data_IF_514543679793
#
_entry.id   IF_514543679793
#
_cell.length_a   1.000
_cell.length_b   1.000
_cell.length_c   1.000
_cell.angle_alpha   90.00
_cell.angle_beta   90.00
_cell.angle_gamma   90.00
#
_symmetry.space_group_name_H-M   'P 1'
#
loop_
_entity.id
_entity.type
_entity.pdbx_description
1 polymer ?
2 non-polymer ?
3 non-polymer ?
4 non-polymer ?
5 water ?
#
# COMPACT_ATOMS: atom_id res chain seq x y z
N UNK A 18 -3.74 17.55 9.17
CA UNK A 18 -2.26 17.65 9.41
C UNK A 18 -1.53 16.35 9.09
N UNK A 19 -1.88 15.30 9.82
CA UNK A 19 -1.27 13.98 9.64
C UNK A 19 -2.32 12.93 9.29
N UNK A 20 -3.42 13.36 8.71
CA UNK A 20 -4.46 12.41 8.30
C UNK A 20 -3.86 11.43 7.27
N UNK A 21 -4.18 10.15 7.42
CA UNK A 21 -3.73 9.16 6.44
C UNK A 21 -4.49 9.26 5.12
N UNK A 22 -3.89 8.71 4.08
CA UNK A 22 -4.53 8.71 2.80
C UNK A 22 -4.46 7.35 2.12
N UNK A 23 -5.51 7.04 1.39
CA UNK A 23 -5.62 5.81 0.64
C UNK A 23 -5.42 6.00 -0.85
N UNK A 24 -4.97 4.93 -1.49
CA UNK A 24 -4.64 4.94 -2.90
C UNK A 24 -5.01 3.66 -3.56
N UNK A 25 -5.52 3.75 -4.80
CA UNK A 25 -5.48 2.60 -5.68
C UNK A 25 -4.13 2.58 -6.39
N UNK A 26 -3.62 1.37 -6.64
CA UNK A 26 -2.26 1.17 -7.14
C UNK A 26 -2.28 0.25 -8.35
N UNK A 27 -2.74 0.76 -9.49
CA UNK A 27 -2.61 0.00 -10.74
C UNK A 27 -1.13 -0.04 -11.14
N UNK A 28 -0.77 -1.07 -11.90
CA UNK A 28 0.56 -1.24 -12.45
C UNK A 28 0.45 -1.18 -13.97
N UNK A 29 1.25 -0.30 -14.59
CA UNK A 29 1.16 0.00 -16.03
C UNK A 29 2.56 0.02 -16.62
N UNK A 30 2.70 -0.46 -17.87
CA UNK A 30 4.04 -0.54 -18.46
C UNK A 30 4.69 0.83 -18.65
N UNK A 31 3.89 1.86 -18.93
CA UNK A 31 4.38 3.22 -19.11
C UNK A 31 4.36 3.98 -17.79
N UNK A 32 5.32 4.87 -17.60
CA UNK A 32 5.39 5.72 -16.41
C UNK A 32 4.78 7.09 -16.58
N UNK A 33 4.13 7.32 -17.72
CA UNK A 33 3.53 8.62 -18.04
C UNK A 33 2.08 8.49 -18.51
N UNK A 34 1.39 7.45 -18.07
CA UNK A 34 0.01 7.25 -18.43
C UNK A 34 -0.90 8.25 -17.74
N UNK A 35 -1.81 8.86 -18.49
CA UNK A 35 -2.87 9.60 -17.86
C UNK A 35 -4.08 9.28 -18.68
N UNK A 36 -5.01 8.62 -18.03
CA UNK A 36 -6.29 8.27 -18.60
C UNK A 36 -7.09 7.62 -17.51
N UNK A 37 -7.86 6.62 -17.92
CA UNK A 37 -8.69 5.88 -17.01
C UNK A 37 -7.85 4.80 -16.36
N UNK A 38 -7.58 5.00 -15.07
CA UNK A 38 -6.74 4.07 -14.30
C UNK A 38 -7.51 2.84 -13.80
N UNK A 39 -8.82 2.76 -14.05
CA UNK A 39 -9.63 1.67 -13.48
C UNK A 39 -9.74 0.44 -14.39
N UNK A 40 -9.07 0.48 -15.54
CA UNK A 40 -9.11 -0.63 -16.49
C UNK A 40 -8.07 -1.69 -16.10
N UNK A 41 -7.34 -1.42 -15.00
CA UNK A 41 -6.26 -2.26 -14.48
C UNK A 41 -6.60 -2.71 -13.06
N UNK A 42 -6.19 -3.91 -12.70
CA UNK A 42 -6.47 -4.44 -11.36
C UNK A 42 -5.52 -3.84 -10.33
N UNK A 43 -6.08 -3.21 -9.31
CA UNK A 43 -5.21 -2.49 -8.45
C UNK A 43 -4.83 -3.21 -7.15
N UNK A 44 -3.64 -2.91 -6.68
CA UNK A 44 -3.32 -3.07 -5.28
C UNK A 44 -3.81 -1.82 -4.56
N UNK A 45 -3.60 -1.77 -3.25
CA UNK A 45 -4.10 -0.68 -2.45
C UNK A 45 -2.98 -0.14 -1.60
N UNK A 46 -2.92 1.17 -1.48
CA UNK A 46 -1.95 1.79 -0.63
C UNK A 46 -2.54 2.64 0.48
N UNK A 47 -1.75 2.83 1.53
CA UNK A 47 -2.18 3.61 2.67
C UNK A 47 -0.99 4.33 3.26
N UNK A 48 -1.00 5.65 3.18
CA UNK A 48 0.09 6.48 3.69
C UNK A 48 -0.30 7.00 5.08
N UNK A 49 0.58 6.80 6.05
CA UNK A 49 0.31 7.15 7.44
C UNK A 49 1.37 8.10 7.97
N UNK A 50 1.20 9.40 7.72
CA UNK A 50 2.21 10.35 8.15
C UNK A 50 2.44 10.35 9.66
N UNK A 51 1.43 10.01 10.47
CA UNK A 51 1.56 10.00 11.94
C UNK A 51 2.52 8.91 12.44
N UNK A 52 2.76 7.89 11.62
CA UNK A 52 3.63 6.79 11.98
C UNK A 52 4.84 6.64 11.05
N UNK A 53 4.90 7.42 9.97
CA UNK A 53 5.92 7.26 8.97
C UNK A 53 5.90 5.91 8.29
N UNK A 54 4.68 5.38 8.06
CA UNK A 54 4.51 4.10 7.40
C UNK A 54 3.72 4.26 6.11
N UNK A 55 4.04 3.37 5.18
CA UNK A 55 3.31 3.21 3.92
C UNK A 55 2.95 1.76 3.81
N UNK A 56 1.66 1.45 3.68
CA UNK A 56 1.22 0.08 3.53
C UNK A 56 0.77 -0.20 2.12
N UNK A 57 1.12 -1.38 1.62
CA UNK A 57 0.71 -1.81 0.29
C UNK A 57 0.07 -3.17 0.41
N UNK A 58 -1.18 -3.28 -0.06
CA UNK A 58 -1.99 -4.50 0.06
C UNK A 58 -2.31 -5.09 -1.28
N UNK A 59 -2.16 -6.41 -1.35
CA UNK A 59 -2.48 -7.23 -2.51
C UNK A 59 -3.48 -8.29 -2.11
N UNK A 60 -4.51 -8.44 -2.93
CA UNK A 60 -5.58 -9.42 -2.71
C UNK A 60 -5.35 -10.67 -3.59
N UNK A 61 -5.32 -11.84 -2.95
CA UNK A 61 -5.34 -13.11 -3.66
C UNK A 61 -6.53 -13.91 -3.17
N UNK A 62 -7.58 -13.92 -4.00
CA UNK A 62 -8.82 -14.65 -3.67
C UNK A 62 -9.32 -14.45 -2.24
N UNK A 63 -9.35 -13.19 -1.82
CA UNK A 63 -9.86 -12.80 -0.52
C UNK A 63 -8.89 -12.79 0.64
N UNK A 64 -7.70 -13.35 0.42
CA UNK A 64 -6.62 -13.26 1.38
C UNK A 64 -5.87 -11.97 1.08
N UNK A 65 -5.37 -11.32 2.11
CA UNK A 65 -4.64 -10.07 1.93
C UNK A 65 -3.19 -10.23 2.33
N UNK A 66 -2.32 -9.66 1.50
CA UNK A 66 -0.90 -9.59 1.79
C UNK A 66 -0.52 -8.12 1.88
N UNK A 67 -0.07 -7.71 3.04
CA UNK A 67 0.19 -6.31 3.30
C UNK A 67 1.65 -6.08 3.66
N UNK A 68 2.33 -5.34 2.82
CA UNK A 68 3.67 -4.89 3.16
C UNK A 68 3.60 -3.60 3.98
N UNK A 69 4.28 -3.60 5.13
CA UNK A 69 4.47 -2.41 5.93
C UNK A 69 5.86 -1.90 5.60
N UNK A 70 5.89 -0.75 4.93
CA UNK A 70 7.12 -0.01 4.61
C UNK A 70 7.24 1.11 5.61
N UNK A 71 8.49 1.49 5.92
CA UNK A 71 8.73 2.79 6.53
C UNK A 71 9.02 3.78 5.42
N UNK A 72 8.68 5.06 5.61
CA UNK A 72 8.95 6.04 4.58
C UNK A 72 9.49 7.32 5.19
N UNK A 73 10.22 8.03 4.35
CA UNK A 73 10.64 9.40 4.60
C UNK A 73 10.41 10.18 3.31
N UNK A 74 10.25 11.49 3.44
CA UNK A 74 10.18 12.36 2.29
C UNK A 74 11.57 12.78 1.84
N UNK A 75 11.71 12.92 0.54
CA UNK A 75 12.89 13.54 -0.08
C UNK A 75 12.33 14.62 -0.99
N UNK A 76 12.13 15.81 -0.44
CA UNK A 76 11.37 16.82 -1.12
C UNK A 76 9.93 16.35 -1.31
N UNK A 77 9.51 16.29 -2.55
CA UNK A 77 8.17 15.81 -2.89
C UNK A 77 8.08 14.28 -3.02
N UNK A 78 9.21 13.60 -2.97
CA UNK A 78 9.23 12.16 -3.20
C UNK A 78 9.04 11.36 -1.93
N UNK A 79 8.26 10.28 -2.04
CA UNK A 79 8.06 9.36 -0.94
C UNK A 79 9.02 8.19 -1.12
N UNK A 80 9.98 8.04 -0.21
CA UNK A 80 10.95 6.96 -0.25
C UNK A 80 10.56 5.88 0.76
N UNK A 81 10.33 4.68 0.25
CA UNK A 81 9.73 3.58 1.01
C UNK A 81 10.72 2.42 1.14
N UNK A 82 11.00 2.01 2.37
CA UNK A 82 11.92 0.93 2.69
C UNK A 82 11.17 -0.25 3.29
N UNK A 83 11.40 -1.47 2.78
CA UNK A 83 10.69 -2.62 3.30
C UNK A 83 10.81 -2.79 4.80
N UNK A 84 9.74 -3.29 5.40
CA UNK A 84 9.69 -3.51 6.83
C UNK A 84 9.25 -4.93 7.14
N UNK A 85 7.93 -5.14 7.16
CA UNK A 85 7.33 -6.43 7.47
C UNK A 85 6.24 -6.73 6.48
N UNK A 86 5.83 -7.98 6.44
CA UNK A 86 4.74 -8.48 5.61
C UNK A 86 3.74 -9.19 6.49
N UNK A 87 2.49 -8.80 6.38
CA UNK A 87 1.40 -9.37 7.12
C UNK A 87 0.50 -10.10 6.16
N UNK A 88 0.18 -11.35 6.45
CA UNK A 88 -0.72 -12.14 5.64
C UNK A 88 -1.98 -12.40 6.44
N UNK A 89 -3.14 -12.18 5.82
CA UNK A 89 -4.43 -12.32 6.45
C UNK A 89 -5.28 -13.26 5.61
N UNK A 90 -5.49 -14.47 6.11
CA UNK A 90 -6.07 -15.54 5.34
C UNK A 90 -7.40 -15.97 5.95
N UNK A 91 -8.52 -15.79 5.23
CA UNK A 91 -9.79 -16.26 5.74
C UNK A 91 -9.89 -17.77 5.81
N UNK A 92 -10.53 -18.25 6.87
CA UNK A 92 -10.81 -19.66 7.03
C UNK A 92 -12.26 -19.86 7.44
N UNK A 93 -12.70 -21.11 7.44
CA UNK A 93 -14.09 -21.44 7.74
C UNK A 93 -14.61 -20.80 9.01
N UNK A 94 -15.89 -20.44 9.00
CA UNK A 94 -16.56 -19.90 10.17
C UNK A 94 -16.07 -18.52 10.56
N UNK A 95 -15.83 -17.69 9.55
CA UNK A 95 -15.43 -16.29 9.72
C UNK A 95 -14.17 -16.09 10.57
N UNK A 96 -13.25 -17.06 10.53
CA UNK A 96 -11.97 -16.93 11.18
C UNK A 96 -10.95 -16.32 10.21
N UNK A 97 -9.95 -15.67 10.78
CA UNK A 97 -8.80 -15.15 10.01
C UNK A 97 -7.52 -15.67 10.61
N UNK A 98 -6.61 -16.14 9.74
CA UNK A 98 -5.26 -16.44 10.14
C UNK A 98 -4.38 -15.25 9.81
N UNK A 99 -3.70 -14.71 10.81
CA UNK A 99 -2.85 -13.54 10.65
C UNK A 99 -1.43 -13.93 11.03
N UNK A 100 -0.51 -13.75 10.09
CA UNK A 100 0.89 -14.08 10.30
C UNK A 100 1.75 -12.92 9.83
N UNK A 101 2.93 -12.81 10.44
CA UNK A 101 3.82 -11.70 10.20
C UNK A 101 5.23 -12.21 9.92
N UNK A 102 5.88 -11.65 8.90
CA UNK A 102 7.25 -11.98 8.49
C UNK A 102 8.04 -10.67 8.36
N UNK A 103 9.32 -10.69 8.67
CA UNK A 103 10.20 -9.58 8.37
C UNK A 103 10.51 -9.61 6.88
N UNK A 104 10.39 -8.48 6.19
CA UNK A 104 10.72 -8.38 4.80
C UNK A 104 12.23 -8.29 4.63
N UNK A 105 12.73 -8.90 3.57
CA UNK A 105 14.13 -8.77 3.21
C UNK A 105 14.35 -7.56 2.35
N UNK A 106 15.41 -6.81 2.62
CA UNK A 106 15.82 -5.71 1.77
C UNK A 106 16.21 -6.14 0.36
N UNK A 107 16.66 -7.37 0.23
CA UNK A 107 17.10 -7.91 -1.05
C UNK A 107 15.92 -8.42 -1.88
N UNK A 108 14.88 -8.89 -1.23
CA UNK A 108 13.83 -9.66 -1.91
C UNK A 108 12.46 -9.00 -1.99
N UNK A 109 12.26 -7.92 -1.27
CA UNK A 109 11.07 -7.08 -1.38
C UNK A 109 11.48 -5.75 -2.01
N UNK A 110 10.79 -5.28 -3.05
CA UNK A 110 11.23 -4.05 -3.69
C UNK A 110 11.03 -2.82 -2.81
N UNK A 111 11.98 -1.89 -2.86
CA UNK A 111 11.80 -0.55 -2.35
C UNK A 111 11.05 0.27 -3.38
N UNK A 112 10.46 1.36 -2.95
CA UNK A 112 9.81 2.27 -3.88
C UNK A 112 10.24 3.71 -3.61
N UNK A 113 10.42 4.46 -4.68
CA UNK A 113 10.44 5.93 -4.62
C UNK A 113 9.26 6.39 -5.46
N UNK A 114 8.31 7.06 -4.83
CA UNK A 114 7.15 7.60 -5.51
C UNK A 114 7.36 9.07 -5.77
N UNK A 115 7.21 9.48 -7.04
CA UNK A 115 7.39 10.86 -7.46
C UNK A 115 6.07 11.43 -7.96
N UNK A 116 5.85 12.74 -7.83
CA UNK A 116 4.58 13.29 -8.29
C UNK A 116 4.37 13.14 -9.80
N UNK A 117 3.12 13.30 -10.20
CA UNK A 117 2.70 13.30 -11.60
C UNK A 117 2.10 14.69 -11.93
N UNK A 118 2.95 15.70 -12.15
CA UNK A 118 2.42 17.05 -12.30
C UNK A 118 1.46 17.22 -13.48
N UNK A 119 1.60 16.40 -14.50
CA UNK A 119 0.81 16.55 -15.72
C UNK A 119 -0.46 15.70 -15.78
N UNK A 120 -0.76 15.01 -14.68
CA UNK A 120 -1.94 14.14 -14.63
C UNK A 120 -2.71 14.33 -13.34
N UNK A 121 -3.95 14.77 -13.44
CA UNK A 121 -4.77 15.00 -12.25
C UNK A 121 -5.41 13.71 -11.74
N UNK A 122 -5.29 12.63 -12.49
CA UNK A 122 -5.90 11.34 -12.14
C UNK A 122 -4.96 10.39 -11.38
N UNK A 123 -3.75 10.86 -11.07
CA UNK A 123 -2.80 10.13 -10.28
C UNK A 123 -2.08 11.13 -9.39
N UNK A 124 -1.65 10.65 -8.22
CA UNK A 124 -0.88 11.45 -7.27
C UNK A 124 0.63 11.21 -7.40
N UNK A 125 1.02 9.96 -7.63
CA UNK A 125 2.44 9.59 -7.73
C UNK A 125 2.60 8.44 -8.70
N UNK A 126 3.83 8.24 -9.16
CA UNK A 126 4.24 7.06 -9.90
C UNK A 126 5.59 6.61 -9.36
N UNK A 127 5.83 5.30 -9.39
CA UNK A 127 7.11 4.74 -8.98
C UNK A 127 8.20 5.16 -9.96
N UNK A 128 9.41 5.26 -9.45
CA UNK A 128 10.57 5.55 -10.32
C UNK A 128 11.12 4.33 -11.04
N UNK A 129 10.84 3.13 -10.52
CA UNK A 129 11.38 1.88 -11.07
C UNK A 129 10.28 0.86 -11.27
N UNK A 130 10.48 -0.01 -12.26
CA UNK A 130 9.55 -1.07 -12.54
C UNK A 130 9.65 -2.19 -11.52
N UNK A 131 8.51 -2.85 -11.33
CA UNK A 131 8.40 -4.11 -10.61
C UNK A 131 7.68 -5.03 -11.56
N UNK A 132 8.28 -6.19 -11.85
CA UNK A 132 7.71 -7.14 -12.80
C UNK A 132 7.32 -6.40 -14.09
N UNK A 133 8.20 -5.53 -14.56
CA UNK A 133 8.01 -4.87 -15.82
C UNK A 133 7.07 -3.68 -15.86
N UNK A 134 6.50 -3.30 -14.71
CA UNK A 134 5.51 -2.24 -14.69
C UNK A 134 5.73 -1.24 -13.58
N UNK A 135 5.20 -0.04 -13.80
CA UNK A 135 5.21 1.03 -12.82
C UNK A 135 3.94 1.04 -12.01
N UNK A 136 4.08 0.99 -10.68
CA UNK A 136 2.95 1.23 -9.81
C UNK A 136 2.66 2.73 -9.73
N UNK A 137 1.40 3.08 -9.76
CA UNK A 137 0.93 4.42 -9.50
C UNK A 137 0.25 4.48 -8.16
N UNK A 138 0.17 5.69 -7.59
CA UNK A 138 -0.69 5.97 -6.44
C UNK A 138 -1.75 6.92 -6.95
N UNK A 139 -3.01 6.46 -6.96
CA UNK A 139 -4.17 7.25 -7.34
C UNK A 139 -5.01 7.47 -6.09
N UNK A 140 -5.14 8.72 -5.66
CA UNK A 140 -5.91 8.98 -4.44
C UNK A 140 -7.32 8.42 -4.54
N UNK A 141 -7.78 7.76 -3.50
CA UNK A 141 -9.03 7.03 -3.56
C UNK A 141 -9.62 6.87 -2.17
N UNK A 142 -10.87 7.26 -2.01
CA UNK A 142 -11.55 7.12 -0.73
C UNK A 142 -11.83 5.66 -0.40
N UNK A 143 -12.29 4.87 -1.38
CA UNK A 143 -12.64 3.50 -1.11
C UNK A 143 -11.43 2.68 -0.65
N UNK A 144 -10.24 2.98 -1.15
CA UNK A 144 -9.06 2.30 -0.69
C UNK A 144 -8.79 2.61 0.78
N UNK A 145 -8.98 3.88 1.16
CA UNK A 145 -8.87 4.28 2.54
C UNK A 145 -9.88 3.51 3.41
N UNK A 146 -11.13 3.46 2.97
CA UNK A 146 -12.15 2.77 3.74
C UNK A 146 -11.78 1.31 3.95
N UNK A 147 -11.19 0.68 2.94
CA UNK A 147 -10.84 -0.73 3.00
C UNK A 147 -9.80 -0.97 4.08
N UNK A 148 -8.75 -0.17 4.11
CA UNK A 148 -7.75 -0.30 5.16
C UNK A 148 -8.34 -0.03 6.54
N UNK A 149 -9.13 1.02 6.65
CA UNK A 149 -9.61 1.43 7.96
C UNK A 149 -10.61 0.41 8.52
N UNK A 150 -11.40 -0.19 7.67
CA UNK A 150 -12.28 -1.28 8.09
C UNK A 150 -11.48 -2.48 8.59
N UNK A 151 -10.42 -2.83 7.86
CA UNK A 151 -9.58 -3.93 8.24
C UNK A 151 -8.92 -3.67 9.60
N UNK A 152 -8.38 -2.47 9.81
CA UNK A 152 -7.73 -2.15 11.10
C UNK A 152 -8.65 -2.36 12.27
N UNK A 153 -9.92 -2.00 12.10
CA UNK A 153 -10.84 -1.96 13.21
C UNK A 153 -11.74 -3.19 13.30
N UNK A 154 -11.52 -4.17 12.43
CA UNK A 154 -12.24 -5.43 12.47
C UNK A 154 -11.82 -6.13 13.76
N UNK A 155 -12.80 -6.56 14.56
CA UNK A 155 -12.49 -7.21 15.85
C UNK A 155 -11.54 -8.41 15.76
N UNK A 156 -11.51 -9.07 14.60
CA UNK A 156 -10.63 -10.22 14.36
C UNK A 156 -9.18 -9.86 14.02
N UNK A 157 -8.91 -8.57 13.80
CA UNK A 157 -7.62 -8.12 13.27
C UNK A 157 -6.74 -7.42 14.27
N UNK A 158 -6.96 -7.63 15.55
CA UNK A 158 -6.10 -7.04 16.56
C UNK A 158 -4.62 -7.29 16.35
N UNK A 159 -4.26 -8.49 15.92
CA UNK A 159 -2.85 -8.79 15.69
C UNK A 159 -2.25 -7.84 14.67
N UNK A 160 -3.03 -7.50 13.64
CA UNK A 160 -2.60 -6.56 12.61
C UNK A 160 -2.58 -5.11 13.12
N UNK A 161 -3.67 -4.69 13.74
CA UNK A 161 -3.78 -3.34 14.29
C UNK A 161 -2.65 -3.09 15.28
N UNK A 162 -2.40 -4.06 16.14
CA UNK A 162 -1.36 -3.91 17.17
C UNK A 162 0.02 -3.83 16.58
N UNK A 163 0.31 -4.64 15.55
CA UNK A 163 1.59 -4.53 14.87
C UNK A 163 1.83 -3.12 14.33
N UNK A 164 0.82 -2.56 13.68
CA UNK A 164 0.94 -1.24 13.11
C UNK A 164 1.05 -0.18 14.21
N UNK A 165 0.18 -0.26 15.21
CA UNK A 165 0.17 0.75 16.28
C UNK A 165 1.47 0.76 17.06
N UNK A 166 2.09 -0.41 17.23
CA UNK A 166 3.28 -0.55 18.06
C UNK A 166 4.56 -0.52 17.25
N UNK A 167 4.44 -0.27 15.95
CA UNK A 167 5.56 -0.47 15.03
C UNK A 167 6.70 0.49 15.30
N UNK A 168 7.93 -0.04 15.26
CA UNK A 168 9.13 0.74 15.45
C UNK A 168 9.24 1.41 16.81
N UNK A 169 8.28 1.13 17.68
CA UNK A 169 8.08 1.88 18.90
C UNK A 169 8.07 0.96 20.09
X LIG B 1 -11.84 10.99 1.88
X LIG B 1 -10.79 10.67 1.28
X LIG B 1 -10.32 9.49 1.32
X LIG B 1 -10.05 11.70 0.60
X LIG B 1 -10.09 13.04 1.05
X LIG B 1 -9.21 11.35 -0.49
X LIG B 1 -8.45 12.34 -1.09
X LIG B 1 -8.49 13.68 -0.63
X LIG B 1 -9.31 14.02 0.44
X LIG C 1 -11.22 18.02 -13.51
X LIG D 1 -0.82 14.25 -10.46
X LIG E 1 -4.18 2.40 12.47
X LIG E 1 -5.08 3.52 12.47
X LIG E 1 -4.77 1.33 13.37
X LIG E 1 -4.87 1.85 14.70
#
# INVERSE_FOLDING_TARGET
GGAKKNVQDAEGQAEAGGNAPSGYLMPAISANNFCGDFTTMTPDYGYLMPEKGLFLKMHDIRGAYGINIYTYVMDGDNIQCTPGHFVMIVPRGGDKLEITIKKSSMKNTPSFTFIPTPDCENSAYVATEKVAGKYYYLCGDAEARYKFEDLFEDERCAEFKNLVDNYGK
UNL O1 O2 O3 O4 O5 O6 O7 O8 O9
CA CA
CA CA
EDO C1 O1 C2 O2
#
